data_IF_210717120286
#
_entry.id   IF_210717120286
#
_cell.length_a   1.000
_cell.length_b   1.000
_cell.length_c   1.000
_cell.angle_alpha   90.00
_cell.angle_beta   90.00
_cell.angle_gamma   90.00
#
_symmetry.space_group_name_H-M   'P 1'
#
loop_
_entity.id
_entity.type
_entity.pdbx_description
1 polymer ?
#
# COMPACT_ATOMS: atom_id res chain seq x y z
N UNK A 1 4.47 14.26 11.34
CA UNK A 1 3.75 13.24 10.37
C UNK A 1 3.53 13.48 9.30
N UNK A 2 3.19 13.90 8.51
CA UNK A 2 2.44 13.83 7.04
C UNK A 2 0.95 12.92 7.57
N UNK A 3 -0.03 13.67 7.55
CA UNK A 3 -1.37 13.25 7.34
C UNK A 3 -1.29 11.57 6.59
N UNK A 4 -2.52 10.73 7.31
CA UNK A 4 -2.44 9.80 6.83
C UNK A 4 -4.16 10.37 6.22
N UNK A 5 -4.72 10.01 5.59
CA UNK A 5 -5.73 10.53 4.94
C UNK A 5 -7.46 10.33 5.74
N UNK A 6 -8.26 10.88 6.04
CA UNK A 6 -9.15 11.08 7.02
C UNK A 6 -9.95 10.02 7.04
N UNK A 7 -10.52 9.33 5.75
CA UNK A 7 -11.13 8.64 5.51
C UNK A 7 -10.39 7.20 4.81
N UNK A 8 -9.02 7.25 5.25
CA UNK A 8 -8.66 5.58 5.36
C UNK A 8 -9.17 4.97 6.27
N UNK A 9 -9.43 3.80 5.44
CA UNK A 9 -9.99 2.44 5.96
C UNK A 9 -8.87 1.18 6.84
N UNK A 10 -8.51 1.03 7.84
CA UNK A 10 -7.63 0.08 8.26
C UNK A 10 -7.91 -1.19 7.46
N UNK A 11 -9.38 -1.81 7.48
CA UNK A 11 -9.63 -2.70 7.10
C UNK A 11 -9.72 -3.31 5.19
N UNK A 12 -9.45 -1.78 4.49
CA UNK A 12 -9.20 -1.41 3.21
C UNK A 12 -7.88 -2.05 3.04
N UNK A 13 -6.79 -2.88 2.77
CA UNK A 13 -5.85 -2.99 2.25
C UNK A 13 -5.32 -3.41 1.25
N UNK A 14 -4.40 -2.86 0.59
CA UNK A 14 -3.37 -3.52 -0.24
C UNK A 14 -1.94 -3.76 -0.15
N UNK A 15 -1.60 -4.96 -0.80
CA UNK A 15 -0.11 -5.87 -0.54
C UNK A 15 0.34 -5.40 -1.85
N UNK A 16 1.07 -3.98 -2.26
CA UNK A 16 1.82 -3.82 -3.04
C UNK A 16 2.81 -3.10 -2.41
N UNK A 17 4.18 -2.83 -3.26
CA UNK A 17 5.06 -2.36 -2.63
C UNK A 17 5.24 -0.79 -2.71
N UNK A 18 5.28 -0.20 -1.33
CA UNK A 18 5.89 1.38 -2.08
C UNK A 18 6.93 1.56 -2.67
N UNK A 19 6.83 2.72 -3.74
CA UNK A 19 6.99 3.17 -4.68
C UNK A 19 8.27 3.90 -3.97
N UNK A 20 7.81 4.95 -2.76
CA UNK A 20 8.90 5.68 -2.30
C UNK A 20 9.56 5.10 -1.32
N UNK A 21 9.15 4.44 -0.17
CA UNK A 21 10.08 4.05 0.95
C UNK A 21 10.74 2.86 0.70
N UNK A 22 10.06 1.80 0.09
CA UNK A 22 10.35 0.65 0.02
C UNK A 22 10.64 -0.04 1.31
N UNK A 23 9.38 -0.30 2.41
CA UNK A 23 9.33 -0.67 3.37
C UNK A 23 9.38 -2.20 3.66
N UNK A 24 9.30 -3.05 1.86
CA UNK A 24 9.16 -4.29 1.82
C UNK A 24 10.40 -4.70 1.76
N UNK A 25 11.44 -4.16 1.48
CA UNK A 25 12.79 -4.81 1.00
C UNK A 25 13.29 -5.96 1.81
N UNK A 26 13.48 -6.03 3.11
CA UNK A 26 14.32 -6.87 4.07
C UNK A 26 12.82 -7.46 5.23
N UNK A 27 12.00 -8.34 4.09
CA UNK A 27 10.83 -8.42 4.48
C UNK A 27 11.15 -9.78 4.19
N UNK A 28 11.13 -11.25 5.42
CA UNK A 28 10.63 -12.11 4.09
C UNK A 28 9.61 -13.00 3.82
N UNK A 29 8.37 -12.62 4.59
CA UNK A 29 6.74 -12.55 4.20
C UNK A 29 6.64 -11.67 2.58
N UNK A 30 6.92 -10.51 2.35
CA UNK A 30 6.89 -9.69 1.25
C UNK A 30 8.01 -10.68 0.46
N UNK A 31 8.93 -10.89 0.64
CA UNK A 31 10.09 -11.41 -0.43
C UNK A 31 9.56 -12.92 -1.02
N UNK A 32 8.99 -13.16 -0.45
CA UNK A 32 8.03 -14.55 -0.70
C UNK A 32 6.57 -14.41 -1.23
N UNK A 33 6.13 -13.54 -1.28
CA UNK A 33 4.89 -13.13 -1.80
C UNK A 33 3.66 -13.10 -1.28
N UNK A 34 3.73 -13.24 -0.30
CA UNK A 34 2.86 -13.64 1.16
C UNK A 34 2.02 -12.07 1.75
N UNK A 35 0.95 -12.26 2.08
CA UNK A 35 0.61 -11.56 2.95
C UNK A 35 1.07 -11.37 4.13
N UNK A 36 1.69 -10.32 4.03
CA UNK A 36 2.54 -9.62 5.41
C UNK A 36 1.59 -8.58 6.39
N UNK A 37 1.49 -8.88 7.58
CA UNK A 37 0.89 -7.81 8.34
C UNK A 37 1.37 -6.34 8.69
N UNK A 38 2.45 -6.30 8.39
CA UNK A 38 3.14 -5.49 8.61
C UNK A 38 3.29 -4.84 7.47
N UNK A 39 3.67 -4.79 6.28
CA UNK A 39 3.62 -4.26 4.89
C UNK A 39 2.27 -4.02 4.46
N UNK A 40 1.79 -3.62 4.30
CA UNK A 40 0.44 -3.32 3.57
C UNK A 40 -0.49 -1.67 3.50
N UNK A 41 -0.75 -1.37 2.19
CA UNK A 41 -1.03 -0.17 2.11
C UNK A 41 -2.54 0.07 2.01
N UNK A 42 -3.15 1.38 2.60
CA UNK A 42 -4.62 2.21 2.94
C UNK A 42 -4.89 2.12 1.36
N UNK A 43 -6.01 0.94 1.07
CA UNK A 43 -6.76 1.29 -0.26
C UNK A 43 -7.64 2.56 -0.60
N UNK A 44 -7.46 3.57 -0.76
CA UNK A 44 -8.29 4.94 -0.17
C UNK A 44 -9.32 4.66 -1.61
N UNK A 45 -9.38 4.01 -3.11
CA UNK A 45 -10.51 4.08 -3.51
C UNK A 45 -10.35 3.27 -4.85
N UNK A 46 -10.67 2.41 -5.78
CA UNK A 46 -10.25 1.78 -6.82
C UNK A 46 -11.29 2.02 -8.37
N UNK A 47 -10.59 2.22 -9.45
CA UNK A 47 -11.89 2.39 -10.73
C UNK A 47 -11.17 1.28 -11.72
N UNK A 48 -11.69 0.18 -12.01
CA UNK A 48 -11.51 -0.92 -12.76
C UNK A 48 -10.29 -1.34 -11.82
N UNK A 49 -9.45 -1.75 -12.90
CA UNK A 49 -7.85 -2.16 -12.36
C UNK A 49 -6.66 -0.99 -11.71
N UNK A 50 -7.48 -0.02 -12.14
CA UNK A 50 -6.39 1.06 -11.19
C UNK A 50 -7.08 1.57 -9.52
N UNK A 51 -5.63 1.40 -8.45
CA UNK A 51 -5.86 1.48 -7.47
C UNK A 51 -5.02 2.29 -6.76
N UNK A 52 -6.48 2.93 -6.01
CA UNK A 52 -5.64 4.50 -5.28
C UNK A 52 -5.11 4.36 -3.90
N UNK A 53 -3.83 4.40 -3.54
CA UNK A 53 -3.01 3.66 -2.12
C UNK A 53 -2.32 5.19 -1.32
N UNK A 54 -2.48 4.28 -0.17
CA UNK A 54 -1.29 5.12 0.55
C UNK A 54 -0.48 4.61 1.48
N UNK A 55 0.78 4.92 1.27
CA UNK A 55 1.47 3.87 2.38
C UNK A 55 1.28 4.58 3.94
N UNK A 56 1.16 3.34 5.00
CA UNK A 56 1.35 3.88 6.27
C UNK A 56 3.08 4.38 6.80
N UNK A 57 3.54 4.24 6.47
CA UNK A 57 4.98 4.22 7.09
C UNK A 57 5.61 5.69 6.41
N UNK A 58 5.48 6.44 5.24
CA UNK A 58 6.30 7.53 4.64
C UNK A 58 4.90 8.46 4.37
N UNK A 59 3.43 7.85 4.10
CA UNK A 59 1.64 9.01 3.80
C UNK A 59 2.26 9.44 2.19
N UNK A 60 3.33 8.28 1.58
CA UNK A 60 3.02 8.46 0.29
C UNK A 60 2.01 8.04 -0.55
N UNK A 61 1.40 9.13 -1.45
CA UNK A 61 0.09 8.45 -1.85
C UNK A 61 0.18 8.33 -3.60
N UNK A 62 -0.36 7.11 -4.05
CA UNK A 62 -0.19 6.91 -5.66
C UNK A 62 -1.84 6.19 -6.17
N UNK A 63 -1.31 5.86 -7.64
CA UNK A 63 -2.72 5.34 -7.85
C UNK A 63 -1.04 3.97 -8.82
N UNK A 64 -1.68 2.77 -8.78
CA UNK A 64 -1.42 1.15 -9.74
C UNK A 64 -2.35 0.80 -10.78
N UNK A 65 -2.13 0.51 -11.86
CA UNK A 65 -2.48 -0.31 -12.71
C UNK A 65 -2.58 -1.74 -12.12
N UNK A 66 -3.05 -2.56 -11.37
CA UNK A 66 -3.11 -3.82 -11.23
C UNK A 66 -3.39 -5.10 -12.71
N UNK A 67 -4.08 -4.36 -14.33
CA UNK A 67 -3.99 -4.77 -15.23
C UNK A 67 -2.51 -5.36 -16.02
N UNK A 68 -2.05 -4.13 -15.66
CA UNK A 68 -0.45 -4.09 -16.56
C UNK A 68 0.48 -5.35 -16.57
#
# INVERSE_FOLDING_TARGET
>A
MLPIDPHADRARRAWLPCPNCRDHENCENCLAGRTCHVHWRYLLSNSGPVVHLQCPNCTHVWFEDTAA
#
